data_IF_425986493163
#
_entry.id   IF_425986493163
#
_cell.length_a   1.000
_cell.length_b   1.000
_cell.length_c   1.000
_cell.angle_alpha   90.00
_cell.angle_beta   90.00
_cell.angle_gamma   90.00
#
_symmetry.space_group_name_H-M   'P 1'
#
loop_
_entity.id
_entity.type
_entity.pdbx_description
1 polymer ?
#
# COMPACT_ATOMS: atom_id res chain seq x y z
N UNK A 1 -61.97 52.09 20.88
CA UNK A 1 -61.21 52.77 20.34
C UNK A 1 -59.97 51.95 20.14
N UNK A 2 -59.45 51.39 18.97
CA UNK A 2 -57.86 50.44 18.99
C UNK A 2 -56.78 51.64 19.56
N UNK A 3 -55.58 51.07 20.12
CA UNK A 3 -54.89 50.58 19.30
C UNK A 3 -53.35 50.44 19.94
N UNK A 4 -53.26 49.55 20.00
CA UNK A 4 -51.99 48.53 20.24
C UNK A 4 -51.01 48.35 20.89
N UNK A 5 -50.42 47.25 21.50
CA UNK A 5 -49.01 47.11 22.10
C UNK A 5 -48.63 46.07 21.40
N UNK A 6 -47.20 46.66 20.31
CA UNK A 6 -46.33 45.93 19.34
C UNK A 6 -45.50 44.75 20.59
N UNK A 7 -45.66 43.63 20.56
CA UNK A 7 -45.01 42.45 20.84
C UNK A 7 -44.38 42.25 19.89
N UNK A 8 -42.92 42.49 19.96
CA UNK A 8 -41.87 41.68 19.37
C UNK A 8 -41.73 40.02 19.66
N UNK A 9 -42.02 39.40 18.84
CA UNK A 9 -42.17 37.58 18.84
C UNK A 9 -40.37 37.72 18.22
N UNK A 10 -39.28 37.47 18.83
CA UNK A 10 -38.30 36.55 18.32
C UNK A 10 -38.74 35.15 18.00
N UNK A 11 -38.71 34.73 17.07
CA UNK A 11 -38.67 33.13 16.43
C UNK A 11 -37.66 32.99 16.59
N UNK A 12 -37.26 32.01 17.70
CA UNK A 12 -36.09 31.27 17.76
C UNK A 12 -36.11 29.84 16.96
N UNK A 13 -35.80 29.72 15.74
CA UNK A 13 -35.23 28.74 15.23
C UNK A 13 -34.54 27.82 15.01
N UNK A 14 -34.54 26.89 16.10
CA UNK A 14 -33.72 25.92 16.29
C UNK A 14 -33.32 24.78 15.18
N UNK A 15 -32.27 25.96 14.56
CA UNK A 15 -31.65 24.53 13.32
C UNK A 15 -31.02 23.38 13.77
N UNK A 16 -32.04 22.27 13.57
CA UNK A 16 -31.53 20.85 13.71
C UNK A 16 -30.33 20.73 12.57
N UNK A 17 -29.27 21.09 13.23
CA UNK A 17 -27.92 20.33 12.37
C UNK A 17 -28.05 18.58 12.23
N UNK A 18 -29.16 18.94 10.89
CA UNK A 18 -28.89 17.06 10.36
C UNK A 18 -27.52 17.15 9.87
N UNK A 19 -26.59 16.00 11.06
CA UNK A 19 -25.41 15.44 10.16
C UNK A 19 -25.86 14.76 9.25
N UNK A 20 -25.11 15.05 8.00
CA UNK A 20 -24.99 14.10 6.83
C UNK A 20 -24.32 13.29 7.34
N UNK A 21 -24.58 12.31 7.30
CA UNK A 21 -23.68 10.61 7.38
C UNK A 21 -23.42 10.65 6.39
N UNK A 22 -22.13 11.62 5.37
CA UNK A 22 -21.22 11.24 4.54
C UNK A 22 -20.99 9.52 4.20
N UNK A 23 -22.16 9.23 3.57
CA UNK A 23 -22.14 7.91 2.84
C UNK A 23 -20.47 7.70 1.96
N UNK A 24 -20.00 6.51 2.42
CA UNK A 24 -18.85 6.22 2.06
C UNK A 24 -19.02 6.02 0.82
N UNK A 25 -18.46 6.17 -0.12
CA UNK A 25 -18.51 5.43 -1.79
C UNK A 25 -18.40 4.32 -1.76
N UNK A 26 -19.15 3.38 -1.67
CA UNK A 26 -19.35 1.75 -1.84
C UNK A 26 -18.42 1.90 -2.78
N UNK A 27 -17.28 1.04 -2.32
CA UNK A 27 -15.98 0.83 -3.48
C UNK A 27 -17.28 -0.65 -4.22
N UNK A 28 -17.30 -0.27 -5.45
CA UNK A 28 -17.99 -1.75 -6.04
C UNK A 28 -17.38 -2.62 -6.82
N UNK A 29 -16.27 -3.24 -6.40
CA UNK A 29 -15.43 -4.18 -6.82
C UNK A 29 -14.58 -4.90 -5.68
N UNK A 30 -13.71 -6.05 -5.96
CA UNK A 30 -13.31 -6.56 -4.81
C UNK A 30 -12.12 -5.57 -4.56
N UNK A 31 -12.08 -5.73 -3.05
CA UNK A 31 -10.70 -5.33 -3.06
C UNK A 31 -9.33 -6.53 -3.37
N UNK A 32 -8.64 -6.11 -4.22
CA UNK A 32 -7.56 -7.37 -4.46
C UNK A 32 -6.06 -6.42 -3.98
N UNK A 33 -5.50 -7.22 -3.45
CA UNK A 33 -4.15 -6.86 -2.72
C UNK A 33 -3.02 -7.52 -3.32
N UNK A 34 -2.19 -7.11 -4.52
CA UNK A 34 -1.62 -8.11 -5.24
C UNK A 34 -0.04 -7.20 -5.78
N UNK A 35 0.79 -8.22 -6.03
CA UNK A 35 2.08 -6.89 -6.82
C UNK A 35 1.90 -5.43 -7.17
N UNK A 36 0.66 -4.84 -7.92
CA UNK A 36 0.10 -3.87 -7.61
C UNK A 36 0.23 -3.00 -6.66
N UNK A 37 -0.10 -3.10 -5.63
CA UNK A 37 -0.05 -3.01 -4.51
C UNK A 37 0.97 -2.72 -3.48
N UNK A 38 2.25 -2.65 -3.57
CA UNK A 38 3.48 -2.60 -3.68
C UNK A 38 4.68 -1.28 -3.42
N UNK A 39 3.73 -0.23 -4.09
CA UNK A 39 4.68 1.01 -3.78
C UNK A 39 4.06 1.79 -2.14
N UNK A 40 4.56 1.53 -1.26
CA UNK A 40 4.23 2.21 0.08
C UNK A 40 4.21 3.49 -0.15
N UNK A 41 5.20 4.42 -1.15
CA UNK A 41 4.81 5.65 -1.30
C UNK A 41 4.02 6.49 -1.37
N UNK A 42 2.50 5.30 -2.55
CA UNK A 42 1.85 6.22 -2.48
C UNK A 42 0.62 5.92 -1.41
N UNK A 43 1.08 5.35 -0.77
CA UNK A 43 -0.49 5.21 0.54
C UNK A 43 -0.41 7.09 1.00
N UNK A 44 -1.31 7.93 0.80
CA UNK A 44 -1.38 8.89 1.28
C UNK A 44 -1.35 8.76 3.01
N UNK A 45 -0.45 9.59 3.95
CA UNK A 45 -0.75 9.39 5.21
C UNK A 45 -1.97 9.27 5.84
N UNK A 46 -2.92 10.22 5.70
CA UNK A 46 -4.17 10.54 6.34
C UNK A 46 -4.86 8.85 6.31
N UNK A 47 -4.16 7.96 5.10
CA UNK A 47 -4.96 6.48 5.61
C UNK A 47 -4.06 5.94 6.30
N UNK A 48 -3.14 6.23 6.80
CA UNK A 48 -2.20 5.42 7.54
C UNK A 48 -2.74 5.82 8.98
N UNK A 49 -2.81 7.05 8.81
CA UNK A 49 -3.57 7.56 10.15
C UNK A 49 -5.14 6.76 10.42
N UNK A 50 -5.59 6.79 9.40
CA UNK A 50 -6.92 6.37 9.22
C UNK A 50 -7.14 5.00 9.81
N UNK A 51 -5.82 3.99 9.18
CA UNK A 51 -6.19 2.81 9.66
C UNK A 51 -5.47 2.45 10.86
N UNK A 52 -4.62 3.11 11.27
CA UNK A 52 -4.28 3.03 13.04
C UNK A 52 -5.56 3.54 14.02
N UNK A 53 -6.18 4.67 13.90
CA UNK A 53 -7.56 4.23 14.53
C UNK A 53 -8.72 3.79 14.63
N UNK A 54 -8.45 3.05 13.45
CA UNK A 54 -10.33 2.42 12.97
C UNK A 54 -9.66 0.56 13.04
N UNK A 55 -8.91 0.24 12.96
CA UNK A 55 -7.98 -0.99 12.29
C UNK A 55 -7.78 -1.49 13.89
N UNK A 56 -8.58 -2.73 14.37
CA UNK A 56 -8.10 -3.65 14.98
C UNK A 56 -8.27 -5.27 14.47
N UNK A 57 -6.57 -5.92 14.54
CA UNK A 57 -6.57 -6.58 13.47
C UNK A 57 -5.95 -7.86 14.32
N UNK A 58 -6.41 -8.76 14.01
CA UNK A 58 -5.61 -10.38 14.31
C UNK A 58 -5.27 -11.19 13.29
N UNK A 59 -4.49 -11.44 13.75
CA UNK A 59 -3.37 -12.33 12.15
C UNK A 59 -2.82 -13.65 12.54
N UNK A 60 -3.58 -14.46 12.17
CA UNK A 60 -3.07 -16.15 12.33
C UNK A 60 -2.05 -16.94 11.15
N UNK A 61 -0.91 -16.66 11.56
CA UNK A 61 0.37 -17.87 10.78
C UNK A 61 1.13 -18.14 11.21
N UNK A 62 2.15 -18.90 10.34
CA UNK A 62 2.99 -19.82 10.81
C UNK A 62 3.90 -19.04 9.65
N UNK A 63 5.27 -20.00 9.75
CA UNK A 63 6.37 -20.01 8.61
C UNK A 63 5.87 -18.74 7.47
N UNK A 64 5.27 -18.83 6.46
CA UNK A 64 5.57 -18.42 5.28
C UNK A 64 4.39 -16.57 5.81
N UNK A 65 3.40 -16.60 6.36
CA UNK A 65 2.97 -15.70 7.04
C UNK A 65 3.43 -14.86 7.54
N UNK A 66 4.85 -15.11 8.15
CA UNK A 66 5.69 -14.19 9.12
C UNK A 66 6.31 -13.33 8.41
N UNK A 67 6.03 -13.48 7.31
CA UNK A 67 7.20 -12.13 6.19
C UNK A 67 6.40 -11.18 6.11
N UNK A 68 4.91 -11.35 6.67
CA UNK A 68 4.34 -9.77 6.69
C UNK A 68 4.58 -9.41 7.92
N UNK A 69 4.82 -10.08 9.27
CA UNK A 69 5.12 -9.40 10.57
C UNK A 69 6.80 -8.81 10.56
N UNK A 70 7.62 -9.38 10.11
CA UNK A 70 9.17 -9.33 10.03
C UNK A 70 9.36 -8.03 8.86
N UNK A 71 8.66 -8.30 7.56
CA UNK A 71 8.61 -6.98 7.02
C UNK A 71 8.11 -5.58 7.37
N UNK A 72 7.34 -5.93 7.79
CA UNK A 72 6.52 -4.41 8.51
C UNK A 72 7.00 -4.10 10.07
N UNK A 73 7.94 -4.96 10.81
CA UNK A 73 8.70 -4.70 11.65
C UNK A 73 10.06 -4.03 11.58
N UNK A 74 10.34 -4.24 10.25
CA UNK A 74 11.86 -3.64 9.64
C UNK A 74 11.28 -2.54 8.86
N UNK A 75 10.31 -2.60 8.31
CA UNK A 75 9.74 -1.33 7.45
C UNK A 75 10.10 -0.31 8.80
N UNK A 76 9.20 0.25 9.64
CA UNK A 76 9.35 1.64 10.48
C UNK A 76 10.32 2.00 10.59
N UNK A 77 11.91 1.27 10.93
CA UNK A 77 13.14 1.70 10.82
C UNK A 77 14.00 2.25 9.61
N UNK A 78 13.42 1.29 8.50
CA UNK A 78 13.60 1.10 7.53
C UNK A 78 12.98 3.21 6.90
N UNK A 79 11.85 3.11 6.71
CA UNK A 79 10.69 4.96 6.35
C UNK A 79 11.67 5.47 7.17
N UNK A 80 11.61 5.35 8.95
CA UNK A 80 12.23 6.50 9.86
C UNK A 80 13.68 6.53 8.84
N UNK A 81 14.65 5.92 8.58
CA UNK A 81 16.04 6.48 7.57
C UNK A 81 15.75 6.97 6.63
N UNK A 82 14.56 6.71 5.52
CA UNK A 82 14.41 7.63 4.44
C UNK A 82 13.72 8.92 4.94
N UNK A 83 13.61 9.66 6.16
CA UNK A 83 13.02 10.93 6.59
C UNK A 83 11.53 11.19 6.66
N UNK A 84 11.01 9.73 6.52
CA UNK A 84 9.72 9.61 6.86
C UNK A 84 9.15 10.01 8.63
N UNK A 85 8.13 10.39 9.51
CA UNK A 85 7.48 10.39 10.43
C UNK A 85 8.20 9.48 11.17
N UNK A 86 8.74 9.55 12.57
CA UNK A 86 8.80 8.45 13.24
C UNK A 86 7.64 7.54 13.63
N UNK A 87 7.73 6.76 13.47
CA UNK A 87 6.60 5.52 13.51
C UNK A 87 5.32 5.85 12.57
N UNK A 88 5.48 6.58 11.51
CA UNK A 88 4.63 6.49 10.66
C UNK A 88 3.57 4.99 10.42
N UNK A 89 4.43 3.55 10.67
CA UNK A 89 4.30 2.69 9.90
C UNK A 89 4.16 1.53 11.10
N UNK A 90 4.54 2.26 12.29
CA UNK A 90 4.51 1.30 13.59
C UNK A 90 3.08 0.55 14.36
N UNK A 91 2.96 -0.35 14.54
CA UNK A 91 2.17 -1.61 14.98
C UNK A 91 2.39 -2.02 16.29
N UNK A 92 1.72 -2.63 17.04
CA UNK A 92 1.80 -3.26 18.12
C UNK A 92 0.27 -3.57 18.77
N UNK A 93 0.17 -5.02 19.20
CA UNK A 93 -0.97 -5.45 20.12
C UNK A 93 -1.46 -4.33 21.03
N UNK A 94 -2.79 -3.82 20.40
CA UNK A 94 -3.52 -2.65 21.25
C UNK A 94 -3.65 -1.64 20.93
N UNK A 95 -2.71 -1.01 19.66
CA UNK A 95 -2.47 0.34 19.40
C UNK A 95 -1.73 1.09 19.89
N UNK A 96 -1.06 1.08 21.24
CA UNK A 96 -0.44 2.44 21.99
C UNK A 96 0.24 2.85 21.15
N UNK A 97 0.42 4.22 21.87
CA UNK A 97 1.45 4.93 21.04
C UNK A 97 0.89 5.95 19.30
N UNK A 98 -0.37 5.66 19.44
CA UNK A 98 -0.89 5.33 18.24
C UNK A 98 -0.50 4.59 16.90
N UNK A 99 -0.26 3.60 17.36
CA UNK A 99 0.54 2.50 16.46
C UNK A 99 -1.05 1.27 15.92
N UNK A 100 -0.88 0.85 14.78
CA UNK A 100 -1.86 0.63 14.39
C UNK A 100 -1.67 -0.80 15.12
N UNK A 101 -3.10 -1.06 15.78
CA UNK A 101 -3.77 -2.38 16.32
C UNK A 101 -3.34 -3.41 15.78
N UNK A 102 -2.56 -4.61 15.90
CA UNK A 102 -1.95 -5.90 15.14
C UNK A 102 -1.99 -6.55 15.99
N UNK A 103 -2.70 -7.91 16.30
CA UNK A 103 -2.36 -8.63 17.23
C UNK A 103 -1.75 -10.03 16.68
N UNK A 104 -0.59 -9.74 16.49
CA UNK A 104 -0.05 -11.27 15.77
C UNK A 104 0.06 -12.45 16.89
N UNK A 105 -0.69 -13.52 16.11
CA UNK A 105 -0.51 -15.03 16.20
C UNK A 105 -1.47 -15.17 17.84
N UNK A 106 -2.79 -14.46 17.41
CA UNK A 106 -3.76 -14.57 19.34
C UNK A 106 -4.52 -15.48 19.15
N UNK A 107 -4.95 -16.26 18.66
CA UNK A 107 -5.80 -17.44 18.00
C UNK A 107 -5.20 -18.49 19.13
N UNK A 108 -6.30 -18.87 19.99
CA UNK A 108 -6.30 -20.30 20.89
C UNK A 108 -6.96 -21.70 19.70
N UNK A 109 -5.94 -22.58 19.69
CA UNK A 109 -6.46 -23.97 18.98
C UNK A 109 -6.12 -23.94 17.34
N UNK A 110 -5.41 -23.31 16.48
CA UNK A 110 -5.29 -23.23 15.50
C UNK A 110 -3.96 -22.49 15.57
N UNK A 111 -2.60 -22.26 14.82
CA UNK A 111 -1.54 -21.96 14.48
C UNK A 111 -1.61 -21.30 12.68
N UNK A 112 -2.46 -21.56 11.73
CA UNK A 112 -3.00 -21.49 10.60
C UNK A 112 -3.70 -21.70 9.75
N UNK A 113 -3.92 -21.86 8.40
CA UNK A 113 -4.85 -22.23 7.64
C UNK A 113 -5.06 -23.65 7.77
N UNK A 114 -4.35 -24.19 7.98
CA UNK A 114 -3.99 -26.10 7.77
C UNK A 114 -3.59 -26.97 9.25
N UNK A 115 -3.22 -25.68 10.36
CA UNK A 115 -2.56 -26.79 11.55
C UNK A 115 -3.41 -26.19 12.89
N UNK A 116 -3.70 -26.92 14.10
CA UNK A 116 -3.36 -28.59 13.47
C UNK A 116 -4.20 -29.12 12.61
N UNK A 117 -5.61 -28.65 11.82
CA UNK A 117 -6.65 -29.13 10.43
C UNK A 117 -6.23 -28.16 9.52
N UNK A 118 -7.26 -27.94 8.53
CA UNK A 118 -7.81 -27.03 7.34
C UNK A 118 -9.18 -26.54 7.80
N UNK A 119 -9.65 -26.76 9.51
CA UNK A 119 -10.87 -26.15 9.81
C UNK A 119 -10.87 -25.90 11.25
N UNK A 120 -9.50 -25.74 12.08
CA UNK A 120 -9.01 -25.59 13.25
C UNK A 120 -9.47 -24.16 13.50
N UNK A 121 -8.74 -23.41 12.31
CA UNK A 121 -8.44 -22.16 12.16
C UNK A 121 -10.36 -21.40 12.38
N UNK A 122 -11.14 -21.48 11.82
CA UNK A 122 -12.64 -21.57 11.73
C UNK A 122 -13.40 -21.12 13.23
N UNK A 123 -13.24 -22.10 13.94
CA UNK A 123 -13.87 -22.69 15.20
C UNK A 123 -12.64 -21.35 16.37
N UNK A 124 -11.78 -21.48 16.10
CA UNK A 124 -10.98 -20.49 17.04
C UNK A 124 -10.66 -19.00 16.70
N UNK A 125 -11.27 -19.13 15.30
CA UNK A 125 -12.10 -17.25 15.08
C UNK A 125 -12.90 -16.70 15.35
N UNK A 126 -13.72 -17.58 15.68
CA UNK A 126 -15.46 -17.19 16.10
C UNK A 126 -15.05 -17.54 17.72
N UNK A 127 -14.65 -18.15 18.42
CA UNK A 127 -13.97 -18.17 19.90
C UNK A 127 -13.30 -16.69 20.28
N UNK A 128 -12.25 -16.62 19.36
CA UNK A 128 -11.52 -15.28 19.42
C UNK A 128 -12.39 -14.03 19.23
N UNK A 129 -13.08 -14.06 18.34
CA UNK A 129 -14.12 -12.64 17.93
C UNK A 129 -15.14 -12.24 18.90
N UNK A 130 -15.86 -13.66 19.53
CA UNK A 130 -16.65 -13.19 20.86
C UNK A 130 -15.84 -12.98 22.34
N UNK A 131 -14.87 -12.92 22.18
CA UNK A 131 -13.95 -12.99 23.11
C UNK A 131 -13.46 -11.08 23.08
N UNK A 132 -13.69 -10.68 21.63
CA UNK A 132 -12.57 -9.53 21.24
C UNK A 132 -13.65 -8.68 20.43
N UNK A 133 -14.68 -7.91 20.87
CA UNK A 133 -15.70 -7.70 20.02
C UNK A 133 -15.26 -6.51 19.14
N UNK A 134 -14.14 -6.01 19.83
CA UNK A 134 -13.87 -4.73 19.15
C UNK A 134 -12.69 -5.13 17.51
N UNK A 135 -12.44 -6.15 18.04
CA UNK A 135 -11.30 -6.68 16.39
C UNK A 135 -12.50 -6.84 15.11
N UNK A 136 -11.91 -5.99 14.40
CA UNK A 136 -12.63 -5.63 13.18
C UNK A 136 -12.15 -6.05 11.54
N UNK A 137 -10.58 -6.44 11.37
CA UNK A 137 -10.37 -7.40 10.55
C UNK A 137 -9.71 -8.53 10.58
N UNK A 138 -10.03 -9.76 10.17
CA UNK A 138 -9.48 -10.76 10.69
C UNK A 138 -8.70 -11.74 9.03
N UNK A 139 -7.19 -12.13 9.42
CA UNK A 139 -6.41 -12.65 8.45
C UNK A 139 -6.13 -13.88 9.42
N UNK A 140 -5.55 -15.05 7.98
CA UNK A 140 -4.93 -15.91 8.70
C UNK A 140 -4.86 -16.37 7.03
N UNK A 141 -2.75 -16.94 7.36
CA UNK A 141 -2.21 -17.40 6.59
C UNK A 141 -2.03 -19.06 6.02
N UNK A 142 -1.87 -19.82 4.72
CA UNK A 142 -0.98 -20.71 4.74
C UNK A 142 0.41 -20.77 4.97
N UNK A 143 0.96 -22.12 5.55
CA UNK A 143 2.03 -21.93 5.82
C UNK A 143 2.33 -23.64 4.53
N UNK A 144 1.68 -24.43 4.12
CA UNK A 144 1.69 -25.36 3.11
C UNK A 144 0.45 -26.00 2.29
N UNK A 145 -0.60 -25.47 3.49
CA UNK A 145 -1.59 -26.78 2.64
C UNK A 145 -2.43 -26.58 1.85
N UNK A 146 -2.18 -24.96 1.36
CA UNK A 146 -2.91 -24.77 0.04
C UNK A 146 -2.52 -25.64 -1.03
N UNK A 147 -1.28 -26.71 -1.05
CA UNK A 147 -1.24 -27.83 -2.03
C UNK A 147 -2.19 -29.00 -1.82
N UNK A 148 -3.28 -28.47 -1.89
CA UNK A 148 -4.86 -29.44 -1.09
C UNK A 148 -5.17 -30.05 -2.62
N UNK A 149 -6.44 -30.26 -2.44
CA UNK A 149 -7.33 -30.59 -3.60
C UNK A 149 -8.42 -29.60 -3.34
N UNK A 150 -9.08 -29.36 -4.95
CA UNK A 150 -10.25 -28.45 -5.38
C UNK A 150 -11.36 -27.85 -3.63
N UNK A 151 -11.60 -29.73 -3.64
CA UNK A 151 -12.77 -29.52 -2.42
C UNK A 151 -11.95 -28.77 -1.25
N UNK A 152 -11.02 -28.96 -1.05
CA UNK A 152 -10.30 -28.43 0.31
C UNK A 152 -10.25 -27.52 -0.13
N UNK A 153 -9.78 -26.64 -1.25
CA UNK A 153 -9.91 -24.95 -1.03
C UNK A 153 -11.23 -24.69 -1.31
N UNK A 154 -12.23 -25.04 -1.69
CA UNK A 154 -13.71 -25.35 -1.35
C UNK A 154 -14.24 -24.96 -0.24
N UNK A 155 -13.83 -25.88 0.65
CA UNK A 155 -13.66 -25.89 1.90
C UNK A 155 -13.31 -24.60 3.43
N UNK A 156 -12.32 -24.22 2.84
CA UNK A 156 -11.84 -23.05 3.24
C UNK A 156 -12.77 -21.82 2.76
N UNK A 157 -13.37 -21.52 1.42
CA UNK A 157 -14.01 -20.53 1.01
C UNK A 157 -15.26 -20.56 1.25
N UNK A 158 -15.74 -21.90 1.71
CA UNK A 158 -17.31 -21.94 2.61
C UNK A 158 -17.17 -21.47 3.73
N UNK A 159 -16.02 -21.83 4.59
CA UNK A 159 -15.54 -21.42 6.20
C UNK A 159 -15.29 -19.95 6.27
N UNK A 160 -15.08 -19.22 5.42
CA UNK A 160 -14.84 -18.06 5.35
C UNK A 160 -16.20 -17.36 5.22
N UNK A 161 -16.76 -17.67 4.09
CA UNK A 161 -18.14 -16.95 3.91
C UNK A 161 -19.05 -17.14 5.38
N UNK A 162 -19.30 -18.29 6.02
CA UNK A 162 -19.39 -18.67 7.13
C UNK A 162 -19.43 -18.09 8.59
N UNK A 163 -18.32 -17.28 8.38
CA UNK A 163 -17.77 -16.13 9.36
C UNK A 163 -17.81 -14.68 9.19
N UNK A 164 -18.01 -14.59 7.65
CA UNK A 164 -18.60 -13.50 7.38
C UNK A 164 -20.22 -13.08 7.69
N UNK A 165 -20.98 -13.98 7.33
CA UNK A 165 -22.14 -13.90 7.81
C UNK A 165 -22.92 -14.28 9.58
N UNK A 166 -21.81 -14.71 9.68
CA UNK A 166 -21.78 -14.63 11.65
C UNK A 166 -21.07 -13.17 12.08
N UNK A 167 -20.48 -12.73 11.56
CA UNK A 167 -20.07 -11.29 11.87
C UNK A 167 -19.88 -10.58 11.13
N UNK A 168 -21.02 -9.91 10.67
CA UNK A 168 -20.92 -9.36 9.53
C UNK A 168 -20.06 -7.65 9.59
N UNK A 169 -20.17 -7.02 10.85
CA UNK A 169 -18.98 -6.14 11.06
C UNK A 169 -17.27 -6.18 11.34
N UNK A 170 -17.02 -7.82 10.94
CA UNK A 170 -15.97 -7.64 10.98
C UNK A 170 -14.90 -8.38 9.30
N UNK A 171 -14.60 -7.57 8.66
CA UNK A 171 -13.80 -8.28 7.36
C UNK A 171 -12.81 -9.17 7.40
N UNK A 172 -13.37 -9.93 6.99
CA UNK A 172 -12.42 -11.34 6.70
C UNK A 172 -11.57 -10.91 5.01
N UNK A 173 -10.06 -10.86 5.30
CA UNK A 173 -9.25 -11.16 4.17
C UNK A 173 -9.04 -12.40 3.83
N UNK A 174 -9.16 -12.75 2.59
CA UNK A 174 -9.09 -14.07 2.12
C UNK A 174 -7.66 -13.76 1.74
N UNK A 175 -6.60 -14.96 1.49
CA UNK A 175 -5.31 -15.20 1.23
C UNK A 175 -5.17 -16.43 0.13
N UNK A 176 -3.95 -16.14 -0.86
CA UNK A 176 -3.39 -16.92 -1.39
C UNK A 176 -2.56 -17.66 -0.95
N UNK A 177 -1.82 -19.22 -1.53
CA UNK A 177 -0.80 -19.47 -0.76
C UNK A 177 0.70 -18.58 -1.59
N UNK A 178 1.89 -19.51 -1.28
CA UNK A 178 2.83 -19.26 -1.87
C UNK A 178 3.31 -20.24 -3.28
N UNK A 179 3.94 -19.99 -4.15
CA UNK A 179 4.82 -20.23 -4.98
C UNK A 179 5.48 -21.86 -4.74
N UNK A 180 5.45 -22.68 -5.86
CA UNK A 180 6.27 -24.05 -5.48
C UNK A 180 6.89 -24.29 -6.99
N UNK A 181 7.20 -23.61 -7.68
CA UNK A 181 7.95 -23.73 -9.26
C UNK A 181 7.47 -24.84 -9.80
N UNK A 182 6.12 -25.06 -9.88
CA UNK A 182 5.32 -25.96 -10.56
C UNK A 182 4.36 -25.38 -11.98
N UNK A 183 4.84 -23.83 -11.78
CA UNK A 183 4.12 -23.27 -13.03
C UNK A 183 2.70 -22.96 -13.06
N UNK A 184 1.58 -22.39 -14.21
CA UNK A 184 0.68 -22.65 -14.68
C UNK A 184 -0.44 -23.32 -14.32
N UNK A 185 0.58 -24.67 -14.59
CA UNK A 185 0.18 -26.14 -14.73
C UNK A 185 -0.38 -26.71 -13.18
N UNK A 186 0.57 -26.20 -12.39
CA UNK A 186 0.62 -26.61 -10.85
C UNK A 186 0.12 -26.40 -9.75
N UNK A 187 -0.23 -27.50 -9.59
CA UNK A 187 -1.20 -27.75 -8.15
C UNK A 187 -1.57 -26.73 -7.25
N UNK A 188 -0.80 -26.11 -6.82
CA UNK A 188 -0.58 -24.96 -6.09
C UNK A 188 -0.90 -23.12 -6.77
N UNK A 189 -0.51 -23.24 -8.41
CA UNK A 189 -0.76 -22.37 -9.01
C UNK A 189 -2.48 -22.33 -9.17
N UNK A 190 -3.68 -23.72 -9.57
CA UNK A 190 -4.53 -23.91 -9.83
C UNK A 190 -5.69 -23.69 -8.47
N UNK A 191 -4.99 -24.16 -6.91
CA UNK A 191 -5.68 -23.61 -5.83
C UNK A 191 -5.30 -22.62 -5.63
N UNK A 192 -4.83 -21.66 -5.76
CA UNK A 192 -4.82 -20.09 -5.58
C UNK A 192 -5.73 -19.46 -6.66
N UNK A 193 -5.39 -19.89 -8.13
CA UNK A 193 -6.46 -19.60 -9.15
C UNK A 193 -7.88 -19.51 -8.55
N UNK A 194 -8.22 -20.88 -7.83
CA UNK A 194 -9.34 -21.02 -7.19
C UNK A 194 -10.00 -20.12 -6.20
N UNK A 195 -9.15 -19.29 -5.07
CA UNK A 195 -9.41 -18.43 -4.34
C UNK A 195 -9.32 -17.01 -5.09
N UNK A 196 -8.42 -17.20 -6.00
CA UNK A 196 -8.78 -15.51 -6.62
C UNK A 196 -9.91 -15.59 -7.40
N UNK A 197 -10.40 -16.47 -7.94
CA UNK A 197 -12.12 -16.30 -8.75
C UNK A 197 -12.77 -16.55 -7.91
N UNK A 198 -13.01 -17.06 -6.84
CA UNK A 198 -14.09 -16.85 -5.59
C UNK A 198 -13.87 -15.30 -4.96
N UNK A 199 -12.84 -14.91 -4.92
CA UNK A 199 -12.85 -13.20 -4.25
C UNK A 199 -13.23 -12.26 -5.19
N UNK A 200 -12.94 -12.63 -6.74
CA UNK A 200 -13.64 -11.90 -7.73
C UNK A 200 -15.09 -11.35 -8.09
N UNK A 201 -15.39 -13.09 -8.11
CA UNK A 201 -16.83 -13.38 -8.36
C UNK A 201 -17.81 -12.58 -7.13
N UNK A 202 -17.23 -12.60 -5.93
CA UNK A 202 -17.86 -12.85 -4.83
C UNK A 202 -17.35 -11.30 -4.01
N UNK A 203 -17.16 -10.49 -4.87
CA UNK A 203 -16.73 -8.95 -4.22
C UNK A 203 -16.06 -8.96 -2.79
N UNK A 204 -14.65 -9.77 -2.59
CA UNK A 204 -14.28 -10.47 -1.66
C UNK A 204 -13.06 -9.56 -1.18
N UNK A 205 -12.11 -9.15 -0.24
CA UNK A 205 -11.11 -8.58 0.11
C UNK A 205 -9.71 -9.89 -0.41
N UNK A 206 -9.13 -9.89 -1.04
CA UNK A 206 -8.04 -10.70 -1.27
C UNK A 206 -6.94 -9.87 -1.07
N UNK A 207 -5.81 -10.98 -0.14
CA UNK A 207 -4.36 -10.81 -0.07
C UNK A 207 -3.96 -11.42 -1.05
N UNK A 208 -3.11 -11.32 -2.48
CA UNK A 208 -3.21 -12.59 -2.88
C UNK A 208 -1.12 -12.84 -2.78
N UNK A 209 -0.97 -13.34 -1.93
CA UNK A 209 0.30 -13.45 -1.12
C UNK A 209 1.28 -14.21 -2.42
N UNK A 210 0.74 -15.25 -2.90
CA UNK A 210 1.74 -15.84 -4.35
C UNK A 210 1.62 -14.97 -5.48
N UNK A 211 0.65 -13.99 -5.92
CA UNK A 211 0.89 -13.09 -6.66
C UNK A 211 1.97 -12.01 -6.40
N UNK A 212 2.06 -11.44 -5.54
CA UNK A 212 3.24 -10.54 -4.64
C UNK A 212 4.28 -11.27 -4.90
N UNK A 213 4.60 -12.41 -4.42
CA UNK A 213 6.25 -12.74 -4.66
C UNK A 213 6.18 -13.78 -5.81
N UNK A 214 5.41 -13.38 -7.17
CA UNK A 214 5.86 -13.63 -8.32
C UNK A 214 6.48 -12.66 -9.26
N UNK A 215 6.25 -11.53 -8.99
CA UNK A 215 6.94 -10.36 -9.66
C UNK A 215 7.84 -9.53 -9.34
N UNK A 216 8.86 -9.40 -10.15
CA UNK A 216 10.09 -8.11 -9.53
C UNK A 216 9.24 -6.52 -9.07
N UNK A 217 10.06 -5.88 -8.27
CA UNK A 217 9.47 -4.06 -7.35
C UNK A 217 8.71 -3.91 -8.99
N UNK A 218 9.11 -3.72 -9.64
CA UNK A 218 8.80 -2.73 -11.34
C UNK A 218 7.49 -3.73 -12.02
N UNK A 219 7.37 -4.70 -11.43
CA UNK A 219 6.42 -5.63 -12.32
C UNK A 219 6.64 -5.78 -14.01
N UNK A 220 7.62 -5.59 -13.94
CA UNK A 220 8.30 -6.34 -15.62
C UNK A 220 7.97 -7.76 -15.88
N UNK A 221 8.39 -8.69 -14.59
CA UNK A 221 9.18 -9.50 -15.21
C UNK A 221 7.79 -10.88 -14.18
N UNK A 222 6.89 -11.76 -14.52
CA UNK A 222 6.39 -12.71 -13.73
C UNK A 222 6.76 -13.83 -13.85
N UNK A 223 7.56 -14.03 -12.67
CA UNK A 223 8.50 -15.34 -12.32
C UNK A 223 7.77 -16.34 -12.10
N UNK A 224 6.43 -16.35 -12.12
CA UNK A 224 5.68 -17.73 -12.00
C UNK A 224 5.56 -18.62 -13.07
N UNK A 225 5.80 -17.70 -14.56
CA UNK A 225 6.08 -18.25 -15.50
C UNK A 225 7.10 -18.72 -16.21
N UNK A 226 8.20 -18.51 -15.15
CA UNK A 226 9.52 -19.29 -15.10
C UNK A 226 9.53 -20.09 -13.81
N UNK A 227 8.58 -20.53 -13.39
CA UNK A 227 8.40 -21.92 -12.79
C UNK A 227 9.04 -21.12 -11.14
N UNK A 228 9.08 -20.17 -11.01
CA UNK A 228 9.73 -19.42 -9.41
C UNK A 228 9.21 -20.34 -8.30
N UNK A 229 10.32 -20.60 -7.38
CA UNK A 229 9.33 -21.22 -6.24
C UNK A 229 9.00 -20.22 -4.88
N UNK A 230 9.17 -20.69 -3.64
CA UNK A 230 8.77 -19.63 -2.69
C UNK A 230 10.19 -19.24 -2.53
N UNK A 231 11.53 -19.92 -2.57
CA UNK A 231 12.66 -19.28 -1.82
C UNK A 231 12.78 -18.19 -3.50
N UNK A 232 12.27 -18.08 -4.03
CA UNK A 232 12.81 -17.24 -5.44
C UNK A 232 13.56 -17.49 -6.42
N UNK A 233 14.12 -19.14 -6.29
CA UNK A 233 14.52 -19.85 -7.34
C UNK A 233 13.95 -19.27 -8.46
N UNK A 234 14.21 -19.43 -9.90
CA UNK A 234 13.42 -19.88 -11.07
C UNK A 234 14.38 -20.61 -12.32
N UNK A 235 14.05 -20.44 -13.23
CA UNK A 235 14.47 -21.29 -14.22
C UNK A 235 14.43 -20.02 -15.46
N UNK A 236 15.86 -19.61 -15.69
CA UNK A 236 16.31 -18.33 -16.39
C UNK A 236 16.34 -19.07 -17.89
N UNK A 237 16.13 -20.36 -18.45
CA UNK A 237 16.76 -20.63 -20.15
C UNK A 237 15.69 -21.37 -19.97
N UNK A 238 14.86 -22.00 -19.68
CA UNK A 238 14.03 -22.65 -19.36
C UNK A 238 14.23 -24.46 -19.85
N UNK A 239 15.22 -24.51 -19.23
CA UNK A 239 16.14 -25.81 -19.52
C UNK A 239 15.13 -26.74 -18.34
N UNK A 240 14.33 -26.42 -17.10
CA UNK A 240 13.83 -27.25 -16.19
C UNK A 240 14.50 -27.12 -15.20
N UNK A 241 15.80 -27.00 -14.92
CA UNK A 241 16.53 -26.64 -13.52
C UNK A 241 16.00 -24.88 -13.11
N UNK A 242 16.15 -24.87 -12.01
CA UNK A 242 16.08 -23.86 -11.19
C UNK A 242 17.82 -22.96 -11.00
N UNK A 243 18.36 -22.05 -11.64
CA UNK A 243 19.21 -21.62 -11.94
C UNK A 243 19.38 -20.20 -11.43
N UNK A 244 18.63 -19.28 -11.28
CA UNK A 244 18.45 -18.12 -10.59
C UNK A 244 18.21 -17.66 -9.78
N UNK A 245 18.19 -16.90 -8.88
CA UNK A 245 17.19 -16.28 -8.01
C UNK A 245 17.03 -14.80 -7.92
N UNK A 246 15.69 -14.14 -8.43
CA UNK A 246 15.30 -13.01 -8.74
C UNK A 246 15.59 -11.66 -7.60
N UNK A 247 15.30 -12.72 -6.61
CA UNK A 247 14.73 -11.41 -5.30
C UNK A 247 16.67 -10.87 -5.50
N UNK A 248 17.37 -11.81 -5.30
CA UNK A 248 18.79 -11.96 -4.95
C UNK A 248 19.66 -11.08 -5.77
N UNK A 249 19.20 -11.21 -6.84
CA UNK A 249 19.87 -10.68 -8.37
C UNK A 249 19.13 -9.08 -8.64
N UNK A 250 17.93 -8.70 -7.79
CA UNK A 250 17.33 -7.98 -7.37
C UNK A 250 18.06 -6.83 -6.81
N UNK A 251 18.37 -7.49 -5.78
CA UNK A 251 19.03 -6.80 -4.12
C UNK A 251 20.48 -6.50 -4.79
N UNK A 252 20.95 -6.87 -4.98
CA UNK A 252 22.53 -7.48 -5.58
C UNK A 252 22.61 -5.79 -6.74
N UNK A 253 21.01 -5.42 -7.39
CA UNK A 253 21.53 -4.73 -8.19
C UNK A 253 21.18 -3.23 -7.60
N UNK A 254 20.50 -2.95 -6.27
CA UNK A 254 20.07 -2.17 -5.86
C UNK A 254 20.39 -1.93 -4.37
N UNK A 255 20.52 -0.37 -3.93
CA UNK A 255 21.35 0.01 -2.52
C UNK A 255 20.00 -0.43 -1.17
N UNK A 256 20.74 -1.06 -0.79
CA UNK A 256 20.19 -1.43 0.99
C UNK A 256 19.77 -0.04 1.84
N UNK A 257 18.78 -0.19 2.38
CA UNK A 257 18.36 0.77 3.65
C UNK A 257 17.68 2.35 2.29
N UNK A 258 17.91 2.01 1.13
CA UNK A 258 17.47 3.02 -0.12
C UNK A 258 16.22 2.81 -0.56
N UNK A 259 16.44 1.38 -1.42
CA UNK A 259 15.32 0.75 -2.08
C UNK A 259 14.83 -0.22 -1.72
N UNK A 260 15.52 -1.14 -0.57
CA UNK A 260 14.90 -2.13 0.26
C UNK A 260 15.24 -2.27 1.42
N UNK A 261 15.14 -3.15 2.27
CA UNK A 261 15.61 -3.10 3.44
C UNK A 261 16.17 -4.87 4.26
N UNK A 262 16.98 -5.23 4.67
CA UNK A 262 17.01 -6.82 5.50
C UNK A 262 16.36 -6.72 6.34
N UNK A 263 15.05 -8.58 6.46
CA UNK A 263 15.21 -8.90 7.32
C UNK A 263 14.44 -10.18 7.16
N UNK A 264 14.57 -10.74 8.54
CA UNK A 264 13.71 -12.61 7.99
C UNK A 264 12.80 -12.93 7.16
N UNK A 265 12.77 -13.90 6.69
CA UNK A 265 11.88 -13.69 5.34
C UNK A 265 11.74 -15.64 5.08
N UNK A 266 10.61 -16.80 6.13
CA UNK A 266 11.09 -17.90 6.16
C UNK A 266 10.51 -18.22 4.78
N UNK A 267 11.81 -19.26 4.42
CA UNK A 267 11.63 -20.05 2.91
C UNK A 267 11.63 -19.19 1.56
N UNK A 268 12.32 -17.60 2.26
CA UNK A 268 12.16 -16.73 1.19
C UNK A 268 13.40 -15.96 0.60
N UNK A 269 13.26 -14.76 0.38
CA UNK A 269 14.67 -13.29 0.27
C UNK A 269 13.54 -12.07 1.18
N UNK A 270 14.56 -11.11 1.51
CA UNK A 270 14.32 -10.13 2.54
C UNK A 270 13.30 -9.01 1.59
N UNK A 271 13.60 -9.12 0.39
CA UNK A 271 12.88 -8.35 -1.01
C UNK A 271 11.23 -8.98 -0.50
N UNK A 272 10.90 -10.04 -0.59
CA UNK A 272 9.81 -10.08 -0.85
C UNK A 272 8.75 -9.78 0.90
N UNK A 273 9.79 -10.36 1.49
CA UNK A 273 8.87 -9.86 3.29
C UNK A 273 8.43 -7.76 3.07
N UNK A 274 9.75 -7.11 1.92
CA UNK A 274 9.31 -5.83 2.44
C UNK A 274 8.04 -5.73 1.59
N UNK A 275 8.23 -6.40 0.39
CA UNK A 275 6.92 -6.16 -0.29
C UNK A 275 5.44 -6.77 -0.25
N UNK A 276 5.40 -8.21 0.70
CA UNK A 276 4.12 -7.76 1.26
C UNK A 276 4.26 -7.16 2.47
N UNK A 277 5.30 -6.54 3.08
CA UNK A 277 4.99 -5.16 3.85
C UNK A 277 4.24 -4.08 3.87
N UNK A 278 4.61 -3.44 2.63
CA UNK A 278 4.51 -2.89 1.72
C UNK A 278 2.45 -2.64 1.46
N UNK A 279 2.42 -4.16 0.74
CA UNK A 279 0.97 -4.28 0.36
C UNK A 279 0.32 -4.41 1.61
N UNK A 280 0.70 -5.11 2.80
CA UNK A 280 -0.13 -5.02 4.13
C UNK A 280 -0.91 -3.53 4.24
N UNK A 281 0.20 -3.16 4.15
CA UNK A 281 -0.06 -1.52 4.96
C UNK A 281 -1.15 -0.64 3.42
N UNK A 282 -0.81 -1.10 2.08
CA UNK A 282 -1.85 -0.71 0.89
C UNK A 282 -3.02 -1.34 1.93
N UNK A 283 -3.22 -2.76 1.96
CA UNK A 283 -4.25 -3.32 2.63
C UNK A 283 -4.73 -2.32 3.72
N UNK A 284 -4.30 -2.34 4.29
CA UNK A 284 -4.90 -1.42 5.49
C UNK A 284 -5.01 -0.04 5.23
N UNK A 285 -5.08 0.50 4.47
CA UNK A 285 -5.23 2.12 3.78
C UNK A 285 -6.80 1.86 3.26
N UNK A 286 -6.71 0.44 2.23
CA UNK A 286 -7.40 0.33 1.51
C UNK A 286 -9.22 0.22 2.28
N UNK A 287 -8.57 -0.77 3.51
CA UNK A 287 -9.70 -1.02 4.51
C UNK A 287 -10.27 0.04 5.83
N UNK A 288 -9.33 0.78 5.91
CA UNK A 288 -9.61 2.55 6.31
C UNK A 288 -10.61 3.40 5.12
N UNK A 289 -10.97 3.26 3.82
CA UNK A 289 -11.45 4.07 2.81
C UNK A 289 -10.97 4.45 1.94
N UNK A 290 -9.72 3.96 1.67
CA UNK A 290 -9.01 4.39 0.41
C UNK A 290 -9.09 3.49 -0.63
N UNK A 291 -9.66 4.66 -1.50
CA UNK A 291 -9.95 3.80 -3.13
C UNK A 291 -8.84 2.96 -3.84
N UNK A 292 -7.26 3.38 -3.18
CA UNK A 292 -6.48 2.66 -3.95
C UNK A 292 -6.03 3.70 -5.40
N UNK A 293 -6.58 4.53 -5.55
CA UNK A 293 -6.28 5.50 -6.82
C UNK A 293 -4.98 6.18 -6.10
N UNK A 294 -4.08 6.52 -6.69
CA UNK A 294 -2.54 7.08 -6.35
C UNK A 294 -2.64 8.52 -6.92
N UNK A 295 -3.80 9.13 -7.91
CA UNK A 295 -4.37 9.94 -8.55
C UNK A 295 -5.43 9.36 -9.55
N UNK A 296 -6.41 10.27 -8.68
CA UNK A 296 -7.70 11.10 -9.32
C UNK A 296 -8.78 10.87 -8.36
N UNK A 297 -8.75 12.19 -7.28
CA UNK A 297 -9.78 12.78 -6.42
C UNK A 297 -10.85 13.25 -7.57
N UNK A 298 -11.96 12.50 -7.42
CA UNK A 298 -13.39 12.43 -7.88
C UNK A 298 -13.41 13.95 -7.00
N UNK A 299 -13.75 14.98 -7.94
CA UNK A 299 -13.70 16.20 -7.60
C UNK A 299 -14.53 16.44 -6.71
N UNK A 300 -14.02 16.82 -5.29
CA UNK A 300 -15.07 17.29 -4.30
C UNK A 300 -14.59 18.65 -4.45
N UNK A 301 -15.85 19.34 -4.54
CA UNK A 301 -16.09 20.76 -4.29
C UNK A 301 -15.69 21.55 -2.66
N UNK A 302 -14.60 21.02 -2.75
CA UNK A 302 -14.39 22.68 -1.54
C UNK A 302 -11.88 22.26 -1.20
N UNK A 303 -11.88 23.57 -1.63
CA UNK A 303 -10.26 23.51 -1.62
C UNK A 303 -9.32 23.70 -0.67
N UNK A 304 -9.43 23.18 0.68
CA UNK A 304 -8.95 23.32 1.43
C UNK A 304 -7.86 22.17 2.29
N UNK A 305 -7.82 20.92 1.37
CA UNK A 305 -6.82 19.65 2.19
C UNK A 305 -6.27 19.04 1.41
N UNK A 306 -4.81 19.77 0.56
CA UNK A 306 -4.01 19.37 0.06
C UNK A 306 -2.68 20.14 1.03
N UNK A 307 -2.25 19.03 2.03
CA UNK A 307 -1.25 19.58 2.96
C UNK A 307 0.35 19.47 2.25
N UNK A 308 0.75 20.30 1.49
CA UNK A 308 1.88 20.43 1.52
C UNK A 308 2.80 20.85 0.04
N UNK A 309 3.92 21.61 -0.03
CA UNK A 309 4.42 22.41 -1.13
C UNK A 309 5.40 21.25 -1.05
N UNK A 310 5.35 20.70 -2.22
CA UNK A 310 6.71 19.46 -2.40
C UNK A 310 7.36 19.75 -3.80
N UNK A 311 8.60 19.82 -3.94
CA UNK A 311 9.38 19.80 -5.23
C UNK A 311 9.32 18.12 -5.28
N UNK A 312 9.58 17.65 -6.26
CA UNK A 312 9.97 16.42 -6.24
C UNK A 312 11.28 16.06 -7.13
N UNK A 313 11.68 14.76 -6.66
CA UNK A 313 13.12 14.35 -7.88
C UNK A 313 12.68 14.37 -9.50
N UNK A 314 13.13 15.19 -9.96
CA UNK A 314 13.59 15.01 -12.20
C UNK A 314 13.56 13.93 -12.05
N UNK A 315 13.36 13.26 -13.40
CA UNK A 315 13.04 11.97 -14.22
C UNK A 315 12.92 12.04 -15.29
N UNK A 316 13.91 11.68 -16.41
CA UNK A 316 15.15 10.83 -15.20
C UNK A 316 16.48 11.80 -14.78
N UNK A 317 17.10 11.26 -14.10
CA UNK A 317 17.81 11.81 -13.42
C UNK A 317 19.10 10.94 -12.38
N UNK A 318 20.78 10.79 -13.27
CA UNK A 318 21.24 11.57 -14.86
C UNK A 318 20.05 11.77 -15.84
N UNK A 319 20.08 12.67 -16.70
CA UNK A 319 19.30 13.25 -17.92
C UNK A 319 20.09 13.01 -19.00
N UNK A 320 19.10 13.11 -20.08
CA UNK A 320 20.11 13.48 -21.81
C UNK A 320 18.89 13.79 -22.69
N UNK A 321 19.24 15.07 -23.16
CA UNK A 321 19.10 16.11 -22.27
C UNK A 321 17.94 16.29 -21.72
N UNK A 322 16.60 15.66 -22.49
CA UNK A 322 15.35 15.68 -21.03
C UNK A 322 15.51 15.19 -20.08
N UNK A 323 14.61 16.21 -19.12
CA UNK A 323 13.94 15.27 -17.89
C UNK A 323 12.88 16.34 -17.84
N UNK A 324 11.93 15.66 -16.79
CA UNK A 324 10.72 16.07 -16.13
C UNK A 324 10.86 16.52 -14.75
N UNK A 325 10.34 18.05 -14.20
CA UNK A 325 10.38 18.16 -13.20
C UNK A 325 8.93 18.42 -12.61
N UNK A 326 8.47 17.59 -11.53
CA UNK A 326 7.55 17.44 -10.70
C UNK A 326 7.53 18.49 -9.40
N UNK A 327 6.35 18.96 -9.28
CA UNK A 327 6.05 19.77 -8.09
C UNK A 327 4.44 19.95 -7.60
N UNK A 328 4.55 19.95 -6.12
CA UNK A 328 2.96 20.27 -6.11
C UNK A 328 2.72 21.12 -5.16
N UNK A 329 1.42 21.86 -5.20
CA UNK A 329 0.74 23.15 -4.75
C UNK A 329 0.24 23.25 -3.56
N UNK A 330 -0.18 23.10 -2.81
CA UNK A 330 -1.24 23.17 -1.90
C UNK A 330 -2.41 23.96 -1.87
N UNK A 331 -2.25 25.28 -2.16
CA UNK A 331 -3.45 26.09 -2.87
C UNK A 331 -2.43 26.82 -4.09
N UNK A 332 -3.91 28.06 -4.87
CA UNK A 332 -3.40 28.44 -6.04
C UNK A 332 -1.80 29.74 -5.13
N UNK A 333 -1.20 29.42 -6.25
CA UNK A 333 0.42 30.78 -5.76
C UNK A 333 0.79 30.73 -7.20
N UNK A 334 1.35 31.88 -7.14
CA UNK A 334 2.47 32.75 -8.21
C UNK A 334 3.63 31.70 -8.22
N UNK A 335 4.06 30.73 -8.75
CA UNK A 335 5.27 29.80 -9.09
C UNK A 335 6.34 30.37 -10.14
N UNK A 336 7.30 30.65 -9.77
CA UNK A 336 8.48 29.80 -10.43
C UNK A 336 9.31 29.24 -9.93
N UNK A 337 9.87 28.22 -11.53
CA UNK A 337 10.89 27.14 -11.78
C UNK A 337 11.77 27.74 -12.58
N UNK A 338 13.20 27.41 -11.78
CA UNK A 338 13.99 27.79 -12.24
C UNK A 338 15.63 27.11 -12.14
N UNK A 339 16.32 27.03 -13.25
CA UNK A 339 17.61 26.15 -13.57
C UNK A 339 18.86 26.97 -13.21
N UNK A 340 19.66 26.51 -12.71
CA UNK A 340 20.67 27.08 -12.14
C UNK A 340 21.96 26.79 -11.99
N UNK A 341 23.18 27.05 -13.00
CA UNK A 341 24.63 26.31 -12.75
C UNK A 341 25.21 26.01 -11.29
N UNK A 342 26.29 25.56 -11.25
CA UNK A 342 27.04 25.06 -10.25
C UNK A 342 28.00 26.47 -9.44
N UNK A 343 27.98 27.85 -10.45
CA UNK A 343 28.23 28.60 -9.99
C UNK A 343 27.08 30.28 -9.49
N UNK A 344 25.82 29.55 -9.22
CA UNK A 344 24.77 30.38 -9.09
C UNK A 344 24.36 31.10 -10.42
N UNK A 345 24.27 30.83 -11.59
CA UNK A 345 24.15 31.40 -12.47
C UNK A 345 22.69 30.94 -13.25
N UNK A 346 21.46 31.57 -13.32
CA UNK A 346 20.70 31.13 -13.95
C UNK A 346 20.77 30.93 -15.28
N UNK A 347 20.55 29.81 -15.81
CA UNK A 347 20.58 29.16 -17.14
C UNK A 347 19.33 28.77 -17.83
N UNK A 348 17.95 28.94 -17.55
CA UNK A 348 17.19 28.77 -17.63
C UNK A 348 15.79 28.86 -16.45
N UNK A 349 14.42 29.80 -17.23
CA UNK A 349 13.26 29.78 -16.07
C UNK A 349 12.36 29.12 -16.91
N UNK A 350 11.84 27.71 -16.41
CA UNK A 350 10.84 26.57 -17.27
C UNK A 350 9.57 27.36 -16.77
N UNK A 351 9.15 27.93 -15.67
CA UNK A 351 7.96 28.69 -15.42
C UNK A 351 7.78 29.62 -14.52
N UNK A 352 6.72 30.92 -14.63
CA UNK A 352 6.70 31.59 -14.21
C UNK A 352 5.35 32.44 -13.70
N UNK A 353 4.17 31.78 -13.24
CA UNK A 353 3.18 31.85 -13.39
C UNK A 353 2.54 31.65 -12.88
N UNK A 354 0.48 32.00 -12.07
CA UNK A 354 0.07 32.01 -11.55
C UNK A 354 -0.42 30.64 -11.41
N UNK A 355 -0.25 29.46 -10.97
CA UNK A 355 -0.93 27.92 -10.87
C UNK A 355 -1.72 27.60 -9.68
N UNK A 356 -2.92 26.92 -10.14
CA UNK A 356 -3.80 26.53 -8.88
C UNK A 356 -3.29 25.35 -8.15
N UNK A 357 -3.87 25.48 -7.09
CA UNK A 357 -3.64 24.24 -6.18
C UNK A 357 -3.81 22.49 -6.60
N UNK A 358 -2.59 21.75 -6.26
CA UNK A 358 -2.40 20.24 -7.32
C UNK A 358 -1.04 20.39 -7.88
N UNK A 359 -1.00 19.16 -8.11
CA UNK A 359 -0.11 18.31 -9.19
C UNK A 359 0.34 19.07 -10.18
N UNK A 360 1.94 19.28 -10.56
CA UNK A 360 1.94 19.97 -11.79
C UNK A 360 3.62 19.54 -12.41
N UNK A 361 3.80 19.34 -13.61
CA UNK A 361 4.96 19.04 -14.17
C UNK A 361 5.39 20.30 -15.19
N UNK A 362 6.35 19.88 -15.64
CA UNK A 362 7.33 20.42 -16.52
C UNK A 362 8.32 19.73 -16.89
N UNK A 363 8.65 19.69 -18.51
CA UNK A 363 10.00 19.19 -18.96
C UNK A 363 11.31 20.52 -19.05
N UNK A 364 12.09 20.46 -18.64
CA UNK A 364 13.33 21.09 -19.21
C UNK A 364 14.17 20.18 -19.99
N UNK A 365 14.47 20.86 -21.24
CA UNK A 365 15.37 20.61 -21.90
C UNK A 365 16.85 21.34 -22.24
N UNK A 366 18.10 20.58 -21.51
CA UNK A 366 19.17 21.29 -21.64
C UNK A 366 19.95 20.93 -22.97
N UNK A 367 19.44 21.40 -23.85
CA UNK A 367 20.40 21.16 -25.18
C UNK A 367 21.29 21.87 -25.40
N UNK A 368 22.26 21.61 -25.59
CA UNK A 368 23.39 22.78 -25.86
C UNK A 368 24.11 23.18 -24.25
N UNK A 369 23.91 22.73 -23.53
CA UNK A 369 24.48 22.84 -22.51
C UNK A 369 25.32 21.44 -21.87
N UNK A 370 26.79 22.15 -21.12
CA UNK A 370 27.40 20.91 -20.85
C UNK A 370 27.15 19.91 -19.73
N UNK A 371 27.40 18.83 -19.91
CA UNK A 371 27.36 17.94 -18.60
C UNK A 371 27.87 18.72 -17.30
N UNK A 372 27.22 18.35 -16.37
CA UNK A 372 27.22 17.94 -14.83
C UNK A 372 26.24 18.59 -14.17
N UNK A 373 26.46 19.16 -12.89
CA UNK A 373 25.42 19.47 -12.09
C UNK A 373 24.69 20.76 -12.42
N UNK A 374 23.14 20.66 -12.29
CA UNK A 374 22.19 21.97 -12.14
C UNK A 374 21.62 21.91 -10.82
N UNK A 375 21.44 22.87 -10.93
CA UNK A 375 20.26 23.06 -9.86
C UNK A 375 18.75 23.70 -10.52
N UNK A 376 17.56 23.31 -9.58
CA UNK A 376 16.40 23.25 -9.88
C UNK A 376 16.03 24.00 -8.77
N UNK A 377 15.44 25.37 -8.93
CA UNK A 377 14.81 25.85 -7.90
C UNK A 377 12.93 26.72 -8.13
N UNK A 378 12.31 25.73 -6.92
CA UNK A 378 10.73 26.27 -6.97
C UNK A 378 10.95 27.27 -5.94
N UNK A 379 10.59 28.51 -6.36
CA UNK A 379 9.61 29.51 -5.13
C UNK A 379 8.10 29.67 -5.63
N UNK A 380 6.98 29.78 -4.70
CA UNK A 380 5.59 29.56 -4.68
C UNK A 380 5.45 30.51 -3.12
N UNK A 381 5.09 31.38 -3.60
CA UNK A 381 4.77 32.20 -2.21
C UNK A 381 5.91 32.26 -1.43
N UNK A 382 5.35 31.51 0.03
CA UNK A 382 6.54 32.12 1.07
C UNK A 382 7.44 30.43 0.97
N UNK A 383 7.30 29.28 0.08
CA UNK A 383 8.08 27.72 -0.35
C UNK A 383 9.02 28.28 -1.23
N UNK A 384 9.99 27.81 -0.99
CA UNK A 384 11.34 27.75 -1.68
C UNK A 384 12.30 26.43 -1.38
N UNK A 385 12.23 25.75 -2.24
CA UNK A 385 13.14 24.22 -2.23
C UNK A 385 13.74 24.54 -3.71
N UNK A 386 15.27 23.73 -3.28
CA UNK A 386 15.89 23.74 -4.33
C UNK A 386 16.59 21.87 -4.87
N UNK A 387 16.80 21.51 -5.66
CA UNK A 387 16.55 20.00 -6.10
C UNK A 387 18.18 19.82 -6.73
N UNK A 388 18.70 19.10 -7.14
CA UNK A 388 19.46 18.82 -7.98
C UNK A 388 19.74 18.03 -9.37
N UNK A 389 20.38 18.24 -10.14
CA UNK A 389 19.94 17.57 -11.73
C UNK A 389 21.22 17.79 -11.63
N UNK A 390 21.54 16.09 -12.82
CA UNK A 390 22.24 15.48 -13.22
C UNK A 390 22.24 15.15 -14.54
N UNK A 391 23.10 16.73 -15.73
CA UNK A 391 23.08 16.27 -16.68
C UNK A 391 24.34 15.25 -17.23
N UNK A 392 23.59 14.06 -18.44
CA UNK A 392 25.00 13.40 -18.57
C UNK A 392 24.66 13.66 -20.08
N UNK A 393 25.93 13.46 -20.99
CA UNK A 393 25.85 13.25 -22.17
C UNK A 393 26.38 12.18 -22.58
#
# INVERSE_FOLDING_TARGET
MKTIHKLIFVNSIALCVFSTILTSSLISGPTIIDHSCTNIRAIPAEYISLAKSNLHIAYGHTSHGSQIINGMSALVSFMNGLGYPQNLFAYNKGGTGGALDLRDTPFSGASDLGSPSRTAWEASTRTYLNSNPTVNVILWSWCGQVDGTESDISQYLNLMSGLERDFPAVKFVYMTGHLTGTGAAGNVHLRNQQIRDYCAVNNKILFDFADIESYDPEGRTNYMALNANDNCDYDSDGNGSLDSNWATRWQNSHTVNVHWYDCYSAHSQALNANRKAYAAWWLWARLAGWDGNSGTMSNPSSPSEMSGFILYPNYPNPFNPATTISFSLPGPSFTTLQIFDVRGREVATILSEELPAGRHSRQWNAEGRPSGVYLCRIHAGAFQETKKLVLLR
#
